data_IF_274868771171
#
_entry.id   IF_274868771171
#
_cell.length_a   1.000
_cell.length_b   1.000
_cell.length_c   1.000
_cell.angle_alpha   90.00
_cell.angle_beta   90.00
_cell.angle_gamma   90.00
#
_symmetry.space_group_name_H-M   'P 1'
#
loop_
_entity.id
_entity.type
_entity.pdbx_description
1 polymer ?
#
# COMPACT_ATOMS: atom_id res chain seq x y z
N UNK A 1 -21.15 1.64 -18.52
CA UNK A 1 -22.14 1.72 -17.59
C UNK A 1 -21.70 1.61 -15.74
N UNK A 2 -21.21 2.05 -14.90
CA UNK A 2 -21.01 1.94 -13.82
C UNK A 2 -22.17 1.24 -13.11
N UNK A 3 -21.73 -0.23 -12.38
CA UNK A 3 -23.21 -1.36 -11.87
C UNK A 3 -23.26 -0.52 -10.52
N UNK A 4 -24.65 -0.67 -9.78
CA UNK A 4 -24.97 -0.24 -8.59
C UNK A 4 -24.17 -0.99 -7.49
N UNK A 5 -23.49 -0.38 -7.15
CA UNK A 5 -22.79 -1.18 -5.70
C UNK A 5 -23.85 -1.88 -4.68
N UNK A 6 -23.31 -2.81 -4.36
CA UNK A 6 -24.26 -3.69 -3.36
C UNK A 6 -24.65 -2.97 -1.85
N UNK A 7 -25.68 -3.41 -1.28
CA UNK A 7 -25.88 -3.07 -0.12
C UNK A 7 -25.25 -3.46 1.13
N UNK A 8 -25.01 -2.70 2.25
CA UNK A 8 -24.09 -3.45 3.32
C UNK A 8 -24.17 -5.02 3.80
N UNK A 9 -23.19 -5.32 4.03
CA UNK A 9 -23.40 -6.73 4.29
C UNK A 9 -23.68 -6.59 6.45
N UNK A 10 -24.61 -7.42 7.03
CA UNK A 10 -25.01 -7.25 7.82
C UNK A 10 -24.01 -7.73 8.81
N UNK A 11 -24.13 -6.79 10.36
CA UNK A 11 -22.66 -6.44 10.86
C UNK A 11 -22.50 -7.50 11.76
N UNK A 12 -23.63 -8.60 12.14
CA UNK A 12 -23.85 -9.94 12.99
C UNK A 12 -23.03 -11.17 12.06
N UNK A 13 -22.86 -10.97 11.20
CA UNK A 13 -22.24 -12.05 9.86
C UNK A 13 -20.99 -11.85 9.48
N UNK A 14 -20.48 -10.09 10.08
CA UNK A 14 -18.97 -9.75 9.73
C UNK A 14 -18.47 -10.03 10.98
N UNK A 15 -19.12 -9.97 12.16
CA UNK A 15 -18.38 -10.39 13.79
C UNK A 15 -18.54 -11.92 13.62
N UNK A 16 -19.42 -12.35 13.17
CA UNK A 16 -18.84 -14.19 13.58
C UNK A 16 -17.54 -14.59 12.68
N UNK A 17 -17.73 -13.78 11.55
CA UNK A 17 -16.22 -14.23 10.85
C UNK A 17 -14.84 -13.69 11.41
N UNK A 18 -15.06 -12.47 11.77
CA UNK A 18 -14.10 -12.23 12.68
C UNK A 18 -13.48 -12.70 14.33
N UNK A 19 -12.89 -13.57 13.98
CA UNK A 19 -12.63 -14.76 15.38
C UNK A 19 -11.54 -14.62 15.89
N UNK A 20 -11.30 -14.84 17.59
CA UNK A 20 -10.10 -14.02 17.72
C UNK A 20 -8.42 -15.05 17.13
N UNK A 21 -9.08 -15.86 16.50
CA UNK A 21 -7.81 -16.52 15.78
C UNK A 21 -7.17 -16.32 14.69
N UNK A 22 -8.33 -15.01 14.37
CA UNK A 22 -7.76 -14.11 12.81
C UNK A 22 -7.21 -12.95 12.95
N UNK A 23 -7.20 -12.71 14.77
CA UNK A 23 -6.91 -11.16 14.90
C UNK A 23 -5.36 -11.41 14.97
N UNK A 24 -5.08 -10.55 14.27
CA UNK A 24 -3.70 -10.27 13.90
C UNK A 24 -2.93 -10.01 15.39
N UNK A 25 -3.86 -8.49 15.84
CA UNK A 25 -2.92 -7.45 17.06
C UNK A 25 -4.10 -6.11 17.36
N UNK A 26 -4.11 -5.25 18.51
CA UNK A 26 -4.83 -3.89 18.57
C UNK A 26 -3.95 -3.01 17.74
N UNK A 27 -4.65 -2.00 17.17
CA UNK A 27 -3.83 -1.11 16.91
C UNK A 27 -3.08 0.27 18.13
N UNK A 28 -1.96 0.56 17.59
CA UNK A 28 -1.00 1.09 18.39
C UNK A 28 -2.27 2.69 19.11
N UNK A 29 -3.06 2.95 18.24
CA UNK A 29 -3.85 4.20 18.45
C UNK A 29 -5.64 4.25 17.98
N UNK A 30 -6.20 4.72 19.28
CA UNK A 30 -7.63 4.31 18.83
C UNK A 30 -8.58 2.67 19.61
N UNK A 31 -7.72 1.85 19.80
CA UNK A 31 -7.93 0.75 19.88
C UNK A 31 -8.68 -0.16 19.14
N UNK A 32 -8.43 0.11 17.80
CA UNK A 32 -8.56 -0.95 16.79
C UNK A 32 -8.41 -2.13 16.72
N UNK A 33 -8.97 -3.12 16.15
CA UNK A 33 -8.52 -4.45 15.64
C UNK A 33 -8.51 -4.48 14.60
N UNK A 34 -6.58 -5.55 14.32
CA UNK A 34 -6.47 -5.66 13.02
C UNK A 34 -6.69 -7.24 12.71
N UNK A 35 -7.28 -7.51 11.87
CA UNK A 35 -7.09 -8.62 11.45
C UNK A 35 -7.02 -9.52 9.98
N UNK A 36 -6.60 -10.52 10.00
CA UNK A 36 -6.03 -11.37 8.33
C UNK A 36 -7.32 -12.25 8.00
N UNK A 37 -7.58 -11.50 6.89
CA UNK A 37 -9.00 -13.20 6.21
C UNK A 37 -8.99 -13.14 5.09
N UNK A 38 -9.59 -13.86 4.44
CA UNK A 38 -9.47 -14.91 2.99
C UNK A 38 -10.85 -15.27 2.77
N UNK A 39 -11.40 -15.25 1.42
CA UNK A 39 -12.08 -15.49 0.62
C UNK A 39 -12.64 -16.94 1.34
N UNK A 40 -11.69 -18.13 1.68
CA UNK A 40 -12.14 -19.40 2.71
C UNK A 40 -12.63 -19.43 3.63
N UNK A 41 -12.41 -18.19 4.77
CA UNK A 41 -12.49 -18.36 6.02
C UNK A 41 -13.59 -17.41 6.28
N UNK A 42 -13.56 -16.64 5.43
CA UNK A 42 -14.43 -14.94 5.58
C UNK A 42 -15.47 -14.16 4.55
N UNK A 43 -15.92 -15.44 3.89
CA UNK A 43 -16.75 -14.70 2.89
C UNK A 43 -17.70 -13.42 2.86
N UNK A 44 -18.31 -13.44 3.83
CA UNK A 44 -18.83 -12.26 4.24
C UNK A 44 -18.52 -10.87 4.08
N UNK A 45 -17.08 -10.68 5.17
CA UNK A 45 -16.15 -9.97 5.41
C UNK A 45 -14.99 -9.61 4.27
N UNK A 46 -15.21 -10.46 3.32
CA UNK A 46 -14.28 -9.90 2.05
C UNK A 46 -15.37 -9.05 0.89
N UNK A 47 -16.61 -10.05 1.04
CA UNK A 47 -18.15 -8.64 0.21
C UNK A 47 -17.79 -7.32 0.99
N UNK A 48 -17.97 -7.41 1.90
CA UNK A 48 -17.93 -6.21 2.84
C UNK A 48 -16.64 -5.24 2.41
N UNK A 49 -15.64 -5.87 2.19
CA UNK A 49 -14.34 -5.41 1.73
C UNK A 49 -14.21 -5.01 -0.14
N UNK A 50 -14.93 -5.68 -0.45
CA UNK A 50 -15.34 -5.37 -1.82
C UNK A 50 -15.92 -4.07 -2.18
N UNK A 51 -17.12 -4.07 -1.97
CA UNK A 51 -18.06 -2.67 -1.24
C UNK A 51 -17.32 -1.64 -0.72
N UNK A 52 -16.82 -1.51 0.36
CA UNK A 52 -16.17 -0.67 0.68
C UNK A 52 -15.00 -0.14 -0.29
N UNK A 53 -14.04 -0.83 -1.07
CA UNK A 53 -13.54 -1.03 -2.17
C UNK A 53 -13.67 0.27 -3.02
N UNK A 54 -14.84 -0.06 -3.56
CA UNK A 54 -15.21 0.28 -4.89
C UNK A 54 -15.97 1.55 -4.42
N UNK A 55 -16.94 1.84 -3.69
CA UNK A 55 -17.35 3.09 -2.66
C UNK A 55 -15.96 3.89 -2.81
N UNK A 56 -14.46 3.42 -2.29
CA UNK A 56 -13.43 4.63 -1.52
C UNK A 56 -13.00 4.69 -3.07
N UNK A 57 -12.60 3.92 -3.90
CA UNK A 57 -12.09 4.11 -5.31
C UNK A 57 -12.67 4.93 -6.26
N UNK A 58 -13.87 4.63 -6.33
CA UNK A 58 -14.93 5.48 -6.94
C UNK A 58 -15.25 6.76 -7.17
N UNK A 59 -15.22 7.38 -5.46
CA UNK A 59 -15.35 8.80 -5.01
C UNK A 59 -13.76 9.10 -5.41
N UNK A 60 -12.81 8.35 -5.37
CA UNK A 60 -11.41 9.35 -5.67
C UNK A 60 -11.36 9.31 -7.39
N UNK A 61 -12.03 8.79 -8.05
CA UNK A 61 -12.12 8.72 -9.57
C UNK A 61 -11.91 7.83 -10.11
N UNK A 62 -11.42 6.35 -9.80
CA UNK A 62 -11.11 5.04 -10.09
C UNK A 62 -11.86 4.06 -10.00
N UNK A 63 -11.47 2.81 -9.38
CA UNK A 63 -12.66 2.02 -9.20
C UNK A 63 -12.58 1.05 -10.39
N UNK A 64 -13.62 -0.09 -10.05
CA UNK A 64 -13.53 -0.97 -11.76
C UNK A 64 -14.96 -0.81 -12.32
N UNK A 65 -16.03 0.08 -11.72
CA UNK A 65 -17.35 0.03 -12.39
C UNK A 65 -18.63 -1.24 -12.00
N UNK A 66 -17.43 -2.23 -11.23
CA UNK A 66 -18.88 -3.15 -10.58
C UNK A 66 -19.44 -3.27 -9.11
N UNK A 67 -20.10 -3.82 -9.35
CA UNK A 67 -20.90 -3.78 -8.13
C UNK A 67 -20.33 -3.97 -6.78
N UNK A 68 -18.97 -4.31 -6.48
CA UNK A 68 -17.48 -4.71 -6.06
C UNK A 68 -16.53 -5.10 -6.31
N UNK A 69 -15.27 -4.46 -5.86
CA UNK A 69 -13.91 -4.59 -5.98
C UNK A 69 -13.87 -5.83 -5.93
N UNK A 70 -13.59 -6.84 -6.23
CA UNK A 70 -12.90 -8.39 -6.16
C UNK A 70 -13.13 -8.53 -8.02
N UNK A 71 -11.82 -8.82 -7.30
CA UNK A 71 -11.54 -9.70 -8.87
C UNK A 71 -10.76 -11.27 -8.59
N UNK A 72 -10.24 -12.12 -9.33
CA UNK A 72 -9.76 -13.67 -9.26
C UNK A 72 -8.41 -13.78 -8.32
N UNK A 73 -7.99 -12.26 -7.94
CA UNK A 73 -7.05 -12.84 -6.83
C UNK A 73 -7.12 -12.60 -5.62
N UNK A 74 -8.44 -12.55 -5.62
CA UNK A 74 -9.41 -12.61 -4.06
C UNK A 74 -9.76 -13.54 -3.86
N UNK A 75 -9.44 -14.69 -4.81
CA UNK A 75 -10.25 -16.28 -4.85
C UNK A 75 -9.41 -17.22 -4.78
N UNK A 76 -9.77 -18.64 -4.45
CA UNK A 76 -9.05 -19.51 -4.77
C UNK A 76 -7.85 -20.00 -3.55
N UNK A 77 -6.88 -21.22 -3.70
CA UNK A 77 -6.03 -21.66 -2.64
C UNK A 77 -5.07 -20.66 -2.46
N UNK A 78 -4.40 -20.02 -3.55
CA UNK A 78 -3.51 -19.47 -3.71
C UNK A 78 -3.94 -17.47 -3.26
N UNK A 79 -5.22 -17.10 -2.81
CA UNK A 79 -5.73 -15.77 -2.72
C UNK A 79 -4.60 -14.95 -2.07
N UNK A 80 -4.49 -13.69 -2.48
CA UNK A 80 -4.40 -11.79 -1.57
C UNK A 80 -5.38 -12.58 -0.56
N UNK A 81 -4.51 -12.48 0.99
CA UNK A 81 -5.04 -12.39 1.88
C UNK A 81 -5.48 -10.94 2.00
N UNK A 82 -6.36 -10.50 2.76
CA UNK A 82 -6.87 -9.21 3.25
C UNK A 82 -6.62 -9.00 4.54
N UNK A 83 -5.86 -7.70 4.73
CA UNK A 83 -5.21 -7.36 6.32
C UNK A 83 -6.37 -6.50 6.63
N UNK A 84 -7.46 -5.96 7.30
CA UNK A 84 -7.92 -4.99 7.55
C UNK A 84 -8.02 -4.05 8.95
N UNK A 85 -8.34 -3.43 9.18
CA UNK A 85 -8.74 -2.39 10.65
C UNK A 85 -10.29 -2.46 10.99
N UNK A 86 -10.43 -2.95 11.77
CA UNK A 86 -12.17 -3.05 12.46
C UNK A 86 -11.94 -2.19 13.82
N UNK A 87 -12.96 -1.48 13.66
CA UNK A 87 -13.52 -0.49 14.75
C UNK A 87 -14.91 -1.44 15.22
N UNK A 88 -14.15 -2.24 16.69
CA UNK A 88 -15.37 -3.05 17.08
C UNK A 88 -16.44 -1.91 18.19
N UNK A 89 -16.08 -0.88 18.07
CA UNK A 89 -17.26 -0.21 18.68
C UNK A 89 -18.38 0.65 17.44
N UNK A 90 -18.39 0.65 16.80
CA UNK A 90 -18.89 0.79 15.64
C UNK A 90 -19.51 -0.38 14.48
N UNK A 91 -18.34 -1.43 14.66
CA UNK A 91 -18.43 -2.81 13.71
C UNK A 91 -18.66 -2.53 12.61
N UNK A 92 -17.48 -2.32 12.34
CA UNK A 92 -17.13 -1.28 10.83
C UNK A 92 -15.70 -1.27 10.50
N UNK A 93 -15.39 -1.84 9.18
CA UNK A 93 -14.05 -1.88 8.32
C UNK A 93 -13.51 -0.47 8.30
N UNK A 94 -12.70 0.15 9.55
CA UNK A 94 -12.09 1.17 8.96
C UNK A 94 -10.91 1.27 7.38
N UNK A 95 -10.66 0.62 6.95
CA UNK A 95 -10.04 0.22 6.05
C UNK A 95 -8.98 -1.24 5.80
N UNK A 96 -8.37 -0.78 4.88
CA UNK A 96 -7.34 -2.19 4.57
C UNK A 96 -6.27 -2.52 3.43
N UNK A 97 -5.73 -3.04 3.31
CA UNK A 97 -5.00 -3.89 2.46
C UNK A 97 -5.27 -5.57 2.14
N UNK A 98 -4.73 -5.48 0.75
CA UNK A 98 -4.44 -7.41 0.51
C UNK A 98 -3.22 -7.33 0.04
N UNK A 99 -2.72 -8.33 0.29
CA UNK A 99 -1.06 -9.19 0.19
C UNK A 99 -0.86 -10.57 -0.22
N UNK A 100 0.30 -10.41 -0.70
CA UNK A 100 0.70 -12.14 -0.83
C UNK A 100 2.03 -12.17 -1.15
N UNK A 101 2.71 -13.01 -0.18
CA UNK A 101 3.94 -13.32 -0.13
C UNK A 101 4.57 -13.83 -1.29
N UNK A 102 5.97 -13.23 -1.41
CA UNK A 102 6.71 -13.74 -2.53
C UNK A 102 6.95 -15.03 -3.00
N UNK A 103 6.93 -15.92 -2.04
CA UNK A 103 7.24 -17.32 -1.72
C UNK A 103 5.98 -18.26 -2.28
N UNK A 104 4.98 -17.86 -2.39
CA UNK A 104 3.72 -17.83 -2.55
C UNK A 104 3.00 -17.36 -3.96
N UNK A 105 4.14 -16.35 -4.58
CA UNK A 105 3.76 -16.02 -6.09
C UNK A 105 3.95 -17.05 -7.59
N UNK A 106 3.08 -17.46 -7.93
CA UNK A 106 3.01 -17.95 -8.82
C UNK A 106 3.24 -17.58 -10.00
N UNK A 107 4.12 -18.38 -11.45
CA UNK A 107 4.83 -17.86 -12.66
C UNK A 107 3.82 -18.18 -13.65
N UNK A 108 3.90 -17.38 -14.64
CA UNK A 108 2.95 -18.18 -16.16
C UNK A 108 3.83 -18.94 -16.77
N UNK A 109 4.12 -19.08 -18.09
CA UNK A 109 4.57 -20.24 -19.05
C UNK A 109 5.39 -18.87 -19.26
N UNK A 110 5.72 -17.86 -19.42
CA UNK A 110 7.30 -16.73 -19.81
C UNK A 110 7.94 -16.40 -18.18
N UNK A 111 7.56 -17.16 -17.32
CA UNK A 111 8.34 -17.06 -16.13
C UNK A 111 7.91 -15.88 -15.45
N UNK A 112 6.77 -15.11 -15.52
CA UNK A 112 6.70 -13.57 -14.90
C UNK A 112 5.47 -14.04 -13.90
N UNK A 113 5.75 -13.42 -12.36
CA UNK A 113 4.67 -13.41 -11.57
C UNK A 113 3.10 -13.29 -11.92
N UNK A 114 2.17 -14.21 -11.51
CA UNK A 114 0.81 -14.11 -11.88
C UNK A 114 0.18 -12.79 -10.28
N UNK A 115 0.38 -11.54 -10.79
CA UNK A 115 0.16 -10.81 -9.79
C UNK A 115 -1.14 -9.81 -10.25
N UNK A 116 -1.44 -9.40 -9.76
CA UNK A 116 -2.65 -7.86 -9.56
C UNK A 116 -1.81 -7.04 -10.52
N UNK A 117 -0.90 -6.51 -10.53
CA UNK A 117 0.09 -5.56 -11.07
C UNK A 117 0.76 -6.37 -12.08
N UNK A 118 0.66 -7.25 -12.75
CA UNK A 118 1.38 -8.09 -14.03
C UNK A 118 1.35 -7.75 -15.48
N UNK A 119 0.07 -7.13 -15.63
CA UNK A 119 -0.54 -6.41 -16.59
C UNK A 119 0.38 -5.24 -16.89
N UNK A 120 0.55 -4.70 -15.93
CA UNK A 120 1.22 -3.73 -16.19
C UNK A 120 3.17 -3.00 -15.77
N UNK A 121 3.41 -4.14 -15.42
CA UNK A 121 5.13 -4.19 -14.83
C UNK A 121 5.80 -5.86 -15.50
N UNK A 122 6.94 -5.93 -15.86
CA UNK A 122 7.86 -6.82 -16.41
C UNK A 122 8.85 -6.65 -15.29
N UNK A 123 8.71 -7.60 -14.59
CA UNK A 123 10.13 -8.19 -13.69
C UNK A 123 11.16 -8.60 -14.34
N UNK A 124 12.04 -8.39 -14.04
CA UNK A 124 13.43 -8.73 -14.13
C UNK A 124 14.05 -10.06 -13.56
N UNK A 125 14.90 -10.91 -14.17
CA UNK A 125 15.56 -11.62 -13.93
C UNK A 125 16.28 -11.91 -12.48
N UNK A 126 16.86 -10.54 -12.37
CA UNK A 126 17.33 -10.41 -11.07
C UNK A 126 16.08 -9.94 -9.91
N UNK A 127 14.98 -9.43 -9.97
CA UNK A 127 14.31 -9.26 -9.46
C UNK A 127 13.65 -10.42 -8.63
N UNK A 128 13.11 -11.51 -10.22
CA UNK A 128 12.88 -12.62 -9.44
C UNK A 128 13.69 -13.66 -8.47
N UNK A 129 14.68 -13.25 -9.11
CA UNK A 129 15.94 -14.42 -8.05
C UNK A 129 16.14 -14.15 -6.54
N UNK A 130 16.54 -12.80 -6.67
CA UNK A 130 16.89 -12.17 -5.76
C UNK A 130 16.15 -11.65 -5.01
N UNK A 131 15.09 -11.09 -5.26
CA UNK A 131 13.92 -10.02 -4.09
C UNK A 131 12.54 -10.53 -3.86
N UNK A 132 11.80 -11.27 -5.04
CA UNK A 132 10.92 -11.97 -4.96
C UNK A 132 10.80 -12.73 -3.34
N UNK A 133 11.17 -14.05 -3.27
CA UNK A 133 11.37 -14.47 -2.27
C UNK A 133 11.30 -13.85 -1.12
N UNK A 134 11.57 -13.11 -0.95
CA UNK A 134 11.66 -11.90 0.29
C UNK A 134 10.89 -10.50 0.01
N UNK A 135 9.84 -10.79 -0.61
CA UNK A 135 8.89 -9.59 -1.20
C UNK A 135 7.51 -9.91 -0.38
N UNK A 136 6.56 -9.08 0.40
CA UNK A 136 5.14 -8.66 0.06
C UNK A 136 4.72 -7.90 -0.84
N UNK A 137 4.00 -8.31 -1.98
CA UNK A 137 3.08 -7.20 -2.55
C UNK A 137 1.99 -6.88 -2.32
N UNK A 138 1.20 -5.43 -1.98
CA UNK A 138 0.64 -5.09 -0.94
C UNK A 138 -0.28 -4.04 -2.34
N UNK A 139 -1.71 -4.51 -2.54
CA UNK A 139 -2.16 -4.02 -2.84
C UNK A 139 -3.19 -3.28 -2.71
N UNK A 140 -4.25 -2.85 -3.23
CA UNK A 140 -5.95 -2.00 -3.39
C UNK A 140 -5.97 -1.43 -1.28
N UNK A 141 -4.75 -0.48 -1.27
CA UNK A 141 -4.99 0.01 -0.09
C UNK A 141 -6.31 1.21 0.01
N UNK A 142 -6.92 0.93 1.29
CA UNK A 142 -7.92 1.93 1.20
C UNK A 142 -8.39 2.12 2.46
N UNK A 143 -8.95 3.36 2.60
CA UNK A 143 -9.90 3.55 3.71
C UNK A 143 -11.56 4.12 3.58
N UNK A 144 -12.12 3.69 4.28
CA UNK A 144 -13.54 3.98 4.22
C UNK A 144 -13.90 5.51 3.93
N UNK A 145 -14.98 5.68 3.15
CA UNK A 145 -15.54 7.13 3.02
C UNK A 145 -15.52 7.81 4.65
N UNK A 146 -15.97 7.20 5.52
CA UNK A 146 -16.38 8.37 6.62
C UNK A 146 -15.31 8.26 7.91
N UNK A 147 -14.06 7.63 7.34
CA UNK A 147 -12.78 7.53 8.19
C UNK A 147 -11.49 8.35 6.87
N UNK A 148 -12.21 9.16 6.05
CA UNK A 148 -11.41 9.78 5.27
C UNK A 148 -11.60 11.37 5.93
N UNK A 149 -12.69 11.92 6.48
CA UNK A 149 -12.84 13.08 6.98
C UNK A 149 -12.54 13.36 8.15
N UNK A 150 -11.39 13.95 8.37
CA UNK A 150 -10.64 14.17 10.17
C UNK A 150 -11.54 15.48 10.37
N UNK A 151 -11.86 16.05 9.60
CA UNK A 151 -12.92 17.75 10.33
C UNK A 151 -14.84 16.78 10.63
N UNK A 152 -14.85 15.44 10.44
CA UNK A 152 -16.08 15.19 10.75
C UNK A 152 -16.18 13.49 11.59
N UNK A 153 -14.77 12.86 11.53
CA UNK A 153 -14.90 11.81 12.40
C UNK A 153 -13.15 12.21 12.84
N UNK A 154 -12.84 11.82 14.24
CA UNK A 154 -11.36 12.46 14.89
C UNK A 154 -10.55 10.95 14.51
N UNK A 155 -11.34 9.80 14.56
CA UNK A 155 -10.50 8.62 14.43
C UNK A 155 -9.99 8.48 12.86
N UNK A 156 -10.64 9.66 11.58
CA UNK A 156 -9.70 9.45 10.83
C UNK A 156 -8.68 9.95 10.62
N UNK A 157 -7.95 10.62 11.74
CA UNK A 157 -6.37 10.96 11.95
C UNK A 157 -5.63 9.97 12.13
N UNK A 158 -5.94 8.82 12.60
CA UNK A 158 -5.25 7.61 12.77
C UNK A 158 -5.45 6.32 11.71
N UNK A 159 -6.15 6.41 10.81
CA UNK A 159 -6.96 5.60 9.84
C UNK A 159 -5.88 4.65 9.00
N UNK A 160 -4.33 5.65 8.28
CA UNK A 160 -3.20 5.72 7.52
C UNK A 160 -2.45 4.61 8.22
N UNK A 161 -2.16 5.50 9.75
CA UNK A 161 -1.54 4.75 11.02
C UNK A 161 -1.84 3.25 11.68
N UNK A 162 -2.93 3.43 11.57
CA UNK A 162 -3.05 1.74 12.08
C UNK A 162 -2.97 1.05 10.96
N UNK A 163 -3.39 1.29 9.75
CA UNK A 163 -2.91 0.61 8.70
C UNK A 163 -1.44 -0.20 8.53
N UNK A 164 -0.60 0.80 9.12
CA UNK A 164 1.20 0.74 9.13
C UNK A 164 1.61 -0.54 10.17
N UNK A 165 0.26 -0.10 11.52
CA UNK A 165 0.49 -1.48 12.51
C UNK A 165 0.47 -2.59 11.87
N UNK A 166 -0.34 -3.12 11.22
CA UNK A 166 -0.67 -4.05 10.87
C UNK A 166 0.54 -4.15 9.95
N UNK A 167 1.00 -3.69 8.88
CA UNK A 167 2.48 -3.91 7.94
C UNK A 167 3.38 -4.16 8.94
N UNK A 168 3.78 -3.56 10.07
CA UNK A 168 4.50 -3.83 10.36
C UNK A 168 4.56 -5.01 11.08
N UNK A 169 3.07 -5.41 11.81
CA UNK A 169 3.10 -6.62 12.12
C UNK A 169 3.17 -7.91 11.56
N UNK A 170 3.12 -8.09 10.33
CA UNK A 170 3.77 -8.45 9.19
C UNK A 170 5.27 -8.74 9.01
N UNK A 171 5.97 -8.28 9.17
CA UNK A 171 7.33 -8.32 9.06
C UNK A 171 8.08 -9.04 10.03
N UNK A 172 7.09 -9.24 11.70
CA UNK A 172 7.34 -9.80 12.61
C UNK A 172 7.11 -11.63 12.19
N UNK A 173 5.86 -11.46 11.38
CA UNK A 173 5.43 -12.76 11.23
C UNK A 173 5.96 -13.42 10.58
N UNK A 174 6.11 -12.87 9.36
CA UNK A 174 7.26 -13.44 7.84
C UNK A 174 8.64 -12.73 8.42
N UNK A 175 9.67 -13.04 9.11
CA UNK A 175 10.90 -13.12 9.34
C UNK A 175 11.69 -13.08 7.60
N UNK A 176 11.43 -13.72 6.93
CA UNK A 176 12.37 -13.84 5.63
C UNK A 176 11.78 -12.67 4.78
N UNK A 177 10.79 -11.81 4.68
CA UNK A 177 9.98 -10.50 4.49
C UNK A 177 11.48 -9.44 4.51
N UNK A 178 11.55 -8.67 3.48
CA UNK A 178 12.90 -7.56 3.52
C UNK A 178 12.50 -6.62 2.66
N UNK A 179 11.01 -6.72 2.15
CA UNK A 179 10.48 -5.73 1.19
C UNK A 179 9.02 -5.87 0.94
N UNK A 180 8.48 -4.56 0.96
CA UNK A 180 7.37 -3.95 0.70
C UNK A 180 6.86 -3.43 -1.11
N UNK A 181 6.48 -4.87 -1.89
CA UNK A 181 6.32 -3.54 -3.49
C UNK A 181 4.61 -3.52 -2.99
N UNK A 182 4.64 -2.24 -4.25
CA UNK A 182 3.42 -1.77 -4.01
C UNK A 182 3.22 -0.86 -5.42
N UNK A 183 1.97 -0.25 -5.43
CA UNK A 183 1.93 1.03 -6.11
C UNK A 183 1.47 2.12 -5.62
N UNK A 184 1.82 2.78 -5.92
CA UNK A 184 1.10 4.56 -5.66
C UNK A 184 0.29 4.97 -6.81
N UNK A 185 -1.17 5.36 -6.07
CA UNK A 185 -1.89 5.71 -7.68
C UNK A 185 -1.98 7.40 -7.41
N UNK A 186 -2.06 7.59 -8.39
CA UNK A 186 -2.20 9.05 -8.95
C UNK A 186 -4.01 9.01 -10.02
N UNK A 187 -4.82 10.05 -9.38
CA UNK A 187 -6.10 9.49 -10.14
C UNK A 187 -6.27 10.85 -11.58
N UNK A 188 -6.59 10.62 -12.66
CA UNK A 188 -6.97 11.13 -13.74
C UNK A 188 -7.74 12.79 -13.27
N UNK A 189 -7.94 12.72 -12.63
CA UNK A 189 -8.80 14.70 -11.91
C UNK A 189 -7.79 14.85 -11.12
N UNK A 190 -6.39 14.47 -11.09
CA UNK A 190 -5.46 15.55 -10.70
C UNK A 190 -4.52 16.34 -11.51
N UNK A 191 -4.83 17.47 -11.33
CA UNK A 191 -3.63 18.18 -11.93
C UNK A 191 -2.81 17.92 -12.72
N UNK A 192 -2.69 17.75 -14.33
CA UNK A 192 -1.45 17.48 -14.79
C UNK A 192 -0.13 17.62 -14.45
N UNK A 193 0.34 19.19 -14.39
CA UNK A 193 1.40 19.84 -14.47
C UNK A 193 1.68 19.18 -12.94
N UNK A 194 1.22 19.42 -11.96
CA UNK A 194 1.65 18.79 -10.84
C UNK A 194 1.57 17.59 -10.51
N UNK A 195 1.07 16.06 -11.40
CA UNK A 195 1.34 15.11 -11.38
C UNK A 195 2.74 14.95 -11.76
N UNK A 196 2.77 15.73 -13.04
CA UNK A 196 4.56 15.70 -13.73
C UNK A 196 5.26 16.46 -12.77
N UNK A 197 5.08 17.02 -12.19
CA UNK A 197 6.41 17.88 -11.03
C UNK A 197 6.45 16.37 -9.87
N UNK A 198 5.56 15.76 -9.45
CA UNK A 198 5.62 14.51 -8.75
C UNK A 198 6.54 13.72 -9.27
N UNK A 199 5.97 13.20 -10.23
CA UNK A 199 6.54 12.55 -10.90
C UNK A 199 8.10 12.36 -11.39
N UNK A 200 8.44 13.26 -11.54
CA UNK A 200 9.86 13.75 -11.82
C UNK A 200 10.53 13.92 -10.76
N UNK A 201 9.87 14.60 -9.91
CA UNK A 201 10.72 14.79 -8.26
C UNK A 201 10.97 13.01 -7.49
N UNK A 202 9.75 12.28 -7.87
CA UNK A 202 9.97 11.21 -7.36
C UNK A 202 11.33 10.21 -8.28
N UNK A 203 11.36 10.40 -9.40
CA UNK A 203 12.35 9.93 -10.29
C UNK A 203 13.68 10.54 -10.05
N UNK A 204 13.33 11.38 -9.81
CA UNK A 204 14.72 12.48 -9.52
C UNK A 204 15.58 11.52 -8.47
N UNK A 205 14.56 11.13 -7.42
CA UNK A 205 15.04 10.81 -5.56
C UNK A 205 15.18 9.19 -5.86
N UNK A 206 14.41 8.45 -6.31
CA UNK A 206 14.14 7.43 -6.28
C UNK A 206 14.41 6.48 -7.22
N UNK A 207 15.02 6.45 -8.20
CA UNK A 207 15.00 6.06 -9.42
C UNK A 207 15.85 4.95 -9.55
N UNK A 208 15.34 3.71 -9.82
CA UNK A 208 15.93 2.17 -9.87
C UNK A 208 16.74 2.14 -11.05
N UNK A 209 18.00 2.11 -10.55
CA UNK A 209 19.21 2.31 -11.47
C UNK A 209 19.47 1.32 -11.92
N UNK A 210 18.83 -0.13 -11.48
CA UNK A 210 19.04 -2.19 -11.28
C UNK A 210 18.09 -2.43 -12.39
N UNK A 211 16.93 -1.02 -13.18
CA UNK A 211 15.89 -1.79 -13.83
C UNK A 211 15.09 -3.03 -13.65
N UNK A 212 15.04 -3.35 -12.27
CA UNK A 212 14.41 -4.37 -11.33
C UNK A 212 12.87 -4.47 -11.77
N UNK A 213 12.23 -3.86 -11.88
CA UNK A 213 10.78 -4.29 -12.34
C UNK A 213 10.14 -2.66 -13.38
N UNK A 214 10.07 -2.57 -14.33
CA UNK A 214 9.77 -1.95 -15.49
C UNK A 214 8.27 -1.70 -16.08
N UNK A 215 7.58 -0.64 -16.02
CA UNK A 215 6.28 -0.80 -16.94
C UNK A 215 6.27 -1.25 -18.43
N UNK A 216 5.61 -1.80 -18.59
CA UNK A 216 5.36 -2.57 -19.93
C UNK A 216 5.27 -1.25 -20.90
N UNK A 217 4.01 0.00 -20.87
CA UNK A 217 4.02 0.76 -21.40
C UNK A 217 3.88 2.03 -20.55
N UNK A 218 4.74 2.83 -20.49
CA UNK A 218 5.44 4.12 -19.92
C UNK A 218 4.95 5.12 -19.86
N UNK A 219 4.12 5.69 -19.10
CA UNK A 219 3.34 6.84 -19.01
C UNK A 219 4.68 8.16 -19.08
N UNK A 220 3.76 8.97 -20.25
CA UNK A 220 4.79 9.63 -20.66
C UNK A 220 4.36 11.40 -20.17
N UNK A 221 5.47 11.86 -19.62
CA UNK A 221 5.31 13.35 -18.76
C UNK A 221 4.72 14.60 -19.94
N UNK A 222 3.62 15.25 -20.08
CA UNK A 222 3.15 16.32 -20.86
C UNK A 222 3.61 17.43 -20.48
N UNK A 223 4.53 18.10 -19.26
CA UNK A 223 5.38 18.91 -18.94
C UNK A 223 6.75 18.21 -19.53
N UNK A 224 7.41 19.20 -20.16
CA UNK A 224 8.81 18.75 -20.43
C UNK A 224 9.71 18.74 -19.61
N UNK A 225 10.85 18.17 -20.11
CA UNK A 225 12.35 17.36 -18.77
C UNK A 225 12.51 18.73 -18.60
N UNK A 226 13.09 19.52 -19.74
CA UNK A 226 14.05 20.50 -19.07
C UNK A 226 13.03 21.47 -18.34
N UNK A 227 11.77 21.78 -18.22
CA UNK A 227 11.00 22.94 -17.50
C UNK A 227 11.16 22.27 -15.73
N UNK A 228 10.97 20.95 -16.41
CA UNK A 228 10.79 20.05 -14.68
C UNK A 228 12.52 20.46 -14.26
N UNK A 229 13.36 19.96 -15.04
CA UNK A 229 14.86 19.92 -14.56
C UNK A 229 14.76 21.61 -13.69
N UNK A 230 14.38 22.39 -14.53
CA UNK A 230 14.33 24.02 -13.75
C UNK A 230 13.63 24.81 -12.86
N UNK A 231 13.48 23.68 -12.66
CA UNK A 231 12.31 23.69 -11.49
C UNK A 231 13.14 23.07 -9.72
N UNK A 232 13.35 22.21 -9.84
CA UNK A 232 14.12 20.82 -9.46
C UNK A 232 15.96 21.01 -9.80
N UNK A 233 16.43 22.43 -9.11
CA UNK A 233 17.55 22.15 -8.99
C UNK A 233 18.96 21.98 -8.13
N UNK A 234 18.15 21.77 -7.10
CA UNK A 234 18.79 21.13 -5.71
C UNK A 234 19.49 20.12 -5.85
N UNK A 235 20.26 19.18 -5.13
CA UNK A 235 21.06 17.73 -5.37
C UNK A 235 20.06 17.10 -3.84
N UNK A 236 19.83 17.98 -2.72
CA UNK A 236 18.79 17.50 -1.73
C UNK A 236 17.84 17.54 -1.63
N UNK A 237 17.08 16.37 -1.55
CA UNK A 237 15.89 15.85 -1.28
C UNK A 237 14.75 16.66 -0.15
N UNK A 238 15.57 17.40 0.60
CA UNK A 238 14.49 17.77 1.46
C UNK A 238 14.68 19.44 0.84
N UNK A 239 14.90 19.64 -0.32
CA UNK A 239 15.31 21.04 -0.19
C UNK A 239 13.97 21.07 -1.87
N UNK A 240 14.96 20.39 -2.33
CA UNK A 240 13.38 19.29 -3.70
C UNK A 240 12.15 19.58 -3.37
N UNK A 241 12.13 18.67 -1.92
CA UNK A 241 10.38 18.51 -1.49
C UNK A 241 10.18 19.82 -1.04
N UNK A 242 10.86 20.70 -0.72
CA UNK A 242 10.31 21.71 -0.06
C UNK A 242 9.53 22.94 -1.14
N UNK A 243 10.30 22.67 -2.36
CA UNK A 243 10.09 23.47 -3.70
C UNK A 243 8.63 22.74 -4.45
N UNK A 244 8.87 21.34 -4.47
CA UNK A 244 7.69 20.56 -4.94
C UNK A 244 6.24 20.89 -3.90
N UNK A 245 6.33 21.14 -2.66
CA UNK A 245 5.32 21.41 -1.71
C UNK A 245 4.96 22.66 -2.09
N UNK A 246 5.79 23.67 -2.64
CA UNK A 246 5.45 25.23 -2.48
C UNK A 246 4.77 25.13 -3.75
N UNK A 247 5.55 24.60 -5.25
CA UNK A 247 4.77 24.80 -6.52
C UNK A 247 3.53 23.88 -6.67
N UNK A 248 3.27 22.83 -6.06
CA UNK A 248 1.94 21.84 -6.07
C UNK A 248 0.80 23.24 -5.21
N UNK A 249 1.04 23.54 -3.88
CA UNK A 249 0.70 24.54 -3.41
C UNK A 249 0.11 25.51 -4.26
N UNK A 250 0.95 26.30 -5.00
CA UNK A 250 0.34 27.48 -6.11
C UNK A 250 -0.22 27.17 -6.94
N UNK A 251 -0.63 25.83 -7.51
CA UNK A 251 -1.78 25.26 -8.22
C UNK A 251 -3.20 25.11 -7.57
N UNK A 252 -3.06 25.24 -6.03
CA UNK A 252 -4.04 25.27 -5.21
C UNK A 252 -4.35 23.69 -4.92
N UNK A 253 -3.30 22.31 -4.95
CA UNK A 253 -3.65 21.55 -4.88
C UNK A 253 -2.55 21.02 -3.31
N UNK A 254 -2.63 19.81 -3.15
CA UNK A 254 -1.55 19.19 -2.50
C UNK A 254 -1.29 18.08 -2.79
N UNK A 255 -0.10 17.25 -2.46
CA UNK A 255 0.55 16.68 -2.84
C UNK A 255 -0.15 15.30 -1.94
N UNK A 256 -1.02 14.24 -2.83
CA UNK A 256 -1.70 13.19 -2.53
C UNK A 256 -1.33 12.73 -1.04
N UNK A 257 -2.11 12.18 0.05
CA UNK A 257 -1.70 11.95 1.21
C UNK A 257 -0.67 10.49 0.95
N UNK A 258 -1.45 9.67 0.39
CA UNK A 258 -0.53 8.19 0.32
C UNK A 258 0.79 8.72 -0.66
N UNK A 259 1.13 9.27 -1.41
CA UNK A 259 2.19 9.28 -2.15
C UNK A 259 3.25 10.40 -1.51
N UNK A 260 2.50 11.07 -0.31
CA UNK A 260 3.56 12.11 0.45
C UNK A 260 3.84 10.97 1.48
N UNK A 261 3.12 10.24 2.27
CA UNK A 261 3.39 9.32 3.20
C UNK A 261 4.43 8.16 2.89
N UNK A 262 4.50 7.42 1.22
CA UNK A 262 5.92 6.53 1.21
C UNK A 262 6.80 7.19 0.81
N UNK A 263 6.58 8.73 -0.05
CA UNK A 263 8.33 9.79 0.16
C UNK A 263 9.02 9.97 1.30
N UNK A 264 8.30 9.89 2.55
CA UNK A 264 8.99 10.06 3.67
C UNK A 264 9.22 8.61 4.73
N UNK A 265 8.90 7.65 3.87
CA UNK A 265 8.69 6.61 4.65
C UNK A 265 10.26 5.75 4.17
N UNK A 266 11.00 5.95 3.47
CA UNK A 266 11.95 5.36 3.56
C UNK A 266 13.49 6.08 2.47
N UNK A 267 14.17 6.59 2.53
CA UNK A 267 15.26 7.37 1.96
C UNK A 267 15.45 6.29 0.63
N UNK A 268 15.63 5.30 0.67
CA UNK A 268 16.33 3.93 -0.06
C UNK A 268 15.01 3.70 -0.96
N UNK A 269 14.00 4.21 -0.89
CA UNK A 269 12.72 3.62 -1.57
C UNK A 269 13.11 3.33 -3.78
N UNK A 270 12.86 2.31 -4.22
CA UNK A 270 13.40 2.42 -5.53
C UNK A 270 12.06 2.61 -6.60
N UNK A 271 12.10 3.75 -7.00
CA UNK A 271 10.91 3.97 -7.73
C UNK A 271 10.68 2.79 -9.36
N UNK A 272 9.85 2.46 -9.92
CA UNK A 272 9.52 1.51 -11.15
C UNK A 272 8.97 2.41 -12.16
N UNK A 273 9.03 3.46 -12.31
CA UNK A 273 7.81 4.43 -13.10
C UNK A 273 6.52 3.95 -13.08
N UNK A 274 5.69 4.79 -14.04
CA UNK A 274 4.16 4.71 -14.00
C UNK A 274 3.51 3.88 -15.36
N UNK A 275 2.45 3.41 -15.46
CA UNK A 275 1.94 2.85 -16.10
C UNK A 275 0.27 3.25 -16.55
N UNK A 276 -0.91 3.77 -17.26
CA UNK A 276 -1.98 3.46 -16.79
C UNK A 276 -2.80 2.26 -16.63
N UNK A 277 -4.00 1.97 -15.40
CA UNK A 277 -4.44 0.95 -15.53
C UNK A 277 -5.50 0.82 -15.79
N UNK A 278 -5.89 0.51 -17.31
CA UNK A 278 -7.45 0.54 -18.09
C UNK A 278 -8.45 -0.11 -17.47
N UNK A 279 -8.21 -0.88 -16.93
CA UNK A 279 -9.12 -1.67 -15.87
C UNK A 279 -9.56 -1.15 -14.59
N UNK A 280 -9.09 -0.27 -13.95
CA UNK A 280 -9.50 0.54 -13.04
C UNK A 280 -9.67 2.18 -13.20
N UNK A 281 -10.15 2.83 -14.20
CA UNK A 281 -10.40 3.87 -14.07
C UNK A 281 -9.43 4.67 -14.52
N UNK A 282 -8.84 4.11 -15.72
CA UNK A 282 -7.40 4.84 -16.40
C UNK A 282 -6.88 5.63 -15.36
N UNK A 283 -6.34 5.33 -13.91
CA UNK A 283 -5.96 5.69 -12.31
C UNK A 283 -3.86 5.25 -13.31
N UNK A 284 -3.23 6.28 -12.86
CA UNK A 284 -1.92 6.34 -12.86
C UNK A 284 -1.04 5.57 -12.32
N UNK A 285 -0.26 4.57 -12.40
CA UNK A 285 -0.56 3.80 -11.37
C UNK A 285 1.80 3.19 -11.02
N UNK A 286 2.23 3.82 -10.10
CA UNK A 286 3.49 4.02 -10.23
C UNK A 286 3.96 2.99 -9.35
N UNK A 287 5.04 1.88 -9.65
CA UNK A 287 5.67 1.50 -9.19
C UNK A 287 6.68 0.92 -8.05
N UNK A 288 6.46 0.69 -6.53
CA UNK A 288 7.53 0.91 -5.78
C UNK A 288 8.20 -0.32 -4.66
N UNK A 289 9.34 -0.14 -4.50
CA UNK A 289 9.92 -0.85 -2.93
C UNK A 289 10.45 -0.09 -2.18
N UNK A 290 10.36 -0.76 -1.22
CA UNK A 290 10.46 -0.19 -0.01
C UNK A 290 11.32 -1.57 1.16
N UNK A 291 12.33 -1.02 0.96
CA UNK A 291 13.36 -1.96 2.58
C UNK A 291 12.85 -1.91 3.45
N UNK A 292 12.11 -2.82 4.16
CA UNK A 292 11.83 -3.18 5.71
C UNK A 292 13.06 -2.31 6.55
N UNK A 293 13.97 -2.88 6.34
CA UNK A 293 15.09 -2.42 7.07
C UNK A 293 15.65 -0.91 7.17
N UNK A 294 15.08 -0.41 5.90
CA UNK A 294 15.64 1.14 5.17
C UNK A 294 14.66 2.52 5.41
N UNK A 295 13.21 1.78 6.38
CA UNK A 295 12.30 2.75 6.73
C UNK A 295 13.06 3.56 8.31
N UNK A 296 12.55 4.63 8.24
CA UNK A 296 12.96 5.63 9.35
C UNK A 296 12.82 5.23 10.72
N UNK A 297 14.04 5.06 11.41
CA UNK A 297 13.88 4.40 12.66
C UNK A 297 12.37 5.07 13.38
N UNK A 298 11.95 6.04 13.76
CA UNK A 298 10.79 6.39 13.96
C UNK A 298 9.29 5.25 13.87
N UNK A 299 9.30 5.06 12.49
CA UNK A 299 8.22 4.16 11.89
C UNK A 299 8.56 2.90 12.33
N UNK A 300 9.67 2.72 12.46
CA UNK A 300 9.86 0.47 12.93
C UNK A 300 9.90 0.89 14.43
N UNK A 301 10.04 1.77 15.07
CA UNK A 301 9.70 1.69 16.59
C UNK A 301 8.39 1.88 16.78
N UNK A 302 7.35 2.76 16.07
CA UNK A 302 6.03 2.83 16.12
C UNK A 302 5.34 1.50 15.81
N UNK A 303 5.78 1.24 14.72
CA UNK A 303 4.81 0.45 13.96
C UNK A 303 5.51 -1.57 13.97
N UNK A 304 6.74 -1.79 13.98
CA UNK A 304 7.22 -3.04 14.29
C UNK A 304 7.82 -3.28 15.56
N UNK A 305 8.47 -2.41 16.65
CA UNK A 305 9.00 -2.61 17.91
C UNK A 305 7.69 -2.75 18.53
N UNK A 306 6.56 -1.79 18.84
CA UNK A 306 5.37 -1.93 19.49
C UNK A 306 4.95 -3.74 19.32
N UNK A 307 4.45 -4.17 17.92
CA UNK A 307 4.24 -5.46 18.14
C UNK A 307 5.31 -6.44 18.64
N UNK A 308 6.50 -6.48 18.39
CA UNK A 308 7.39 -7.28 19.15
C UNK A 308 7.25 -6.79 20.64
N UNK A 309 7.11 -5.86 21.30
CA UNK A 309 6.74 -6.18 22.53
C UNK A 309 5.58 -6.18 23.59
N UNK A 310 4.22 -5.97 22.34
CA UNK A 310 3.32 -6.70 22.95
C UNK A 310 3.68 -8.15 22.57
N UNK A 311 4.07 -8.96 22.12
CA UNK A 311 4.14 -10.16 21.59
C UNK A 311 6.01 -11.05 21.79
N UNK A 312 6.21 -10.65 23.40
CA UNK A 312 7.84 -11.46 22.91
C UNK A 312 7.51 -13.17 22.43
N UNK A 313 6.99 -13.77 22.10
CA UNK A 313 7.20 -15.04 22.00
C UNK A 313 7.58 -14.83 20.53
N UNK A 314 6.97 -13.95 19.69
CA UNK A 314 7.53 -13.70 18.43
C UNK A 314 8.90 -13.69 18.07
N UNK A 315 9.23 -13.12 18.68
CA UNK A 315 11.02 -12.96 18.83
C UNK A 315 11.74 -14.07 18.84
N UNK A 316 11.33 -15.25 19.68
CA UNK A 316 11.97 -16.41 19.52
C UNK A 316 12.13 -17.12 17.95
N UNK A 317 11.00 -17.15 17.18
CA UNK A 317 10.73 -17.09 15.78
C UNK A 317 11.78 -16.59 14.67
N UNK A 318 11.94 -15.05 15.08
CA UNK A 318 13.02 -14.39 14.45
C UNK A 318 14.42 -14.23 14.67
N UNK A 319 14.80 -14.91 15.88
CA UNK A 319 16.36 -14.72 16.30
C UNK A 319 17.04 -16.06 15.22
N UNK A 320 17.02 -16.13 14.41
CA UNK A 320 17.91 -16.96 13.11
C UNK A 320 18.40 -15.68 12.05
N UNK A 321 17.31 -14.88 11.76
CA UNK A 321 17.27 -13.76 10.80
C UNK A 321 17.59 -12.42 10.99
N UNK A 322 17.06 -11.61 11.72
CA UNK A 322 16.94 -10.34 12.12
C UNK A 322 17.59 -9.86 13.60
N UNK A 323 19.05 -9.76 13.62
CA UNK A 323 19.51 -9.20 14.49
C UNK A 323 19.74 -7.73 14.94
N UNK A 324 19.24 -7.14 13.53
CA UNK A 324 19.55 -5.46 13.71
C UNK A 324 18.12 -4.59 14.56
N UNK A 325 17.29 -5.30 15.17
CA UNK A 325 16.06 -4.31 15.56
C UNK A 325 16.67 -3.59 17.02
N UNK A 326 17.41 -4.58 17.59
CA UNK A 326 17.90 -4.45 19.10
C UNK A 326 19.20 -3.47 19.03
N UNK A 327 19.20 -2.30 19.33
CA UNK A 327 20.01 -0.98 20.25
C UNK A 327 19.01 -1.71 21.50
N UNK A 328 20.14 -2.25 22.43
CA UNK A 328 19.90 -2.40 23.80
C UNK A 328 19.95 -1.03 24.23
N UNK A 329 18.93 -1.12 24.88
CA UNK A 329 18.64 0.52 26.00
C UNK A 329 19.78 0.33 27.29
N UNK A 330 21.10 0.48 26.90
CA UNK A 330 21.92 1.39 28.20
C UNK A 330 21.22 2.51 29.04
#
# INVERSE_FOLDING_TARGET
MEEEIIQPIDKELLKSELTPEKQLRMTNKSHNEIYIVTANDSPNVLKEIGRLREIAFREAGGGTGKSMDLDEFDFGDNCYKQLIVWNPEADEIIGGYRYLLGKDWQLDEKGQPKLATSHMFHFSDKFLKEYMPYTVELGRSFVSLEYQNVRTNTKSIFALDNLWDGLGALTVLYPEVKYFFGKMTMYPSYIRRGRDMILYFLKKHFDDKENLVIPMKPLKLETSESELAAIFTEDDFRADYRILNHEIRQLGFNIPPLVNAYMNLSPTMKLFGTAINYGFGDVEETGILIAVDETLEEKRIRHINSFIEEHPEALKITSGANKIFYKEKE
#
